data_IF_528867194222
#
_entry.id   IF_528867194222
#
_cell.length_a   1.000
_cell.length_b   1.000
_cell.length_c   1.000
_cell.angle_alpha   90.00
_cell.angle_beta   90.00
_cell.angle_gamma   90.00
#
_symmetry.space_group_name_H-M   'P 1'
#
loop_
_entity.id
_entity.type
_entity.pdbx_description
1 polymer ?
#
# COMPACT_ATOMS: atom_id res chain seq x y z
N UNK A 1 5.75 -3.83 20.64
CA UNK A 1 4.85 -4.18 19.11
C UNK A 1 5.32 -5.23 18.58
N UNK A 2 4.63 -6.01 18.16
CA UNK A 2 4.27 -7.40 16.93
C UNK A 2 3.93 -7.53 15.75
N UNK A 3 3.88 -7.89 14.84
CA UNK A 3 3.11 -7.57 13.78
C UNK A 3 3.40 -9.01 12.43
N UNK A 4 2.44 -9.52 11.78
CA UNK A 4 2.58 -10.40 11.04
C UNK A 4 3.52 -9.79 9.96
N UNK A 5 4.76 -11.15 9.38
CA UNK A 5 5.76 -10.61 8.11
C UNK A 5 5.17 -11.77 7.25
N UNK A 6 4.44 -10.90 6.04
CA UNK A 6 4.38 -12.06 5.16
C UNK A 6 5.55 -12.97 4.47
N UNK A 7 6.87 -12.15 4.51
CA UNK A 7 7.94 -13.13 4.19
C UNK A 7 8.16 -14.23 5.05
N UNK A 8 8.05 -14.56 6.22
CA UNK A 8 7.75 -15.38 7.40
C UNK A 8 6.80 -16.35 7.68
N UNK A 9 5.73 -15.21 7.54
CA UNK A 9 4.79 -15.86 7.47
C UNK A 9 4.47 -16.50 8.83
N UNK A 10 4.41 -15.33 9.65
CA UNK A 10 4.02 -15.39 11.09
C UNK A 10 4.47 -13.61 11.69
N UNK A 11 3.38 -13.89 13.21
CA UNK A 11 3.82 -12.87 13.88
C UNK A 11 5.25 -12.38 14.13
N UNK A 12 5.96 -11.59 14.05
CA UNK A 12 7.46 -11.15 14.74
C UNK A 12 7.39 -9.94 15.82
N UNK A 13 8.48 -9.42 16.32
CA UNK A 13 8.58 -8.54 17.04
C UNK A 13 9.08 -7.57 15.69
N UNK A 14 8.83 -6.40 15.82
CA UNK A 14 9.04 -5.29 14.70
C UNK A 14 10.00 -4.60 15.59
N UNK A 15 11.44 -5.55 14.86
CA UNK A 15 12.90 -4.42 15.26
C UNK A 15 12.64 -2.95 15.21
N UNK A 16 12.65 -1.79 15.65
CA UNK A 16 12.82 -0.70 15.66
C UNK A 16 14.13 0.02 16.15
N UNK A 17 14.82 0.91 15.36
CA UNK A 17 15.57 2.27 15.80
C UNK A 17 15.02 3.15 16.10
N UNK A 18 15.34 4.57 16.23
CA UNK A 18 14.74 5.79 17.00
C UNK A 18 13.76 6.20 15.41
N UNK A 19 14.36 6.27 14.33
CA UNK A 19 13.49 6.33 13.39
C UNK A 19 13.23 4.98 12.69
N UNK A 20 11.79 4.96 12.35
CA UNK A 20 11.56 3.59 11.02
C UNK A 20 10.83 4.28 10.04
N UNK A 21 11.57 3.21 8.95
CA UNK A 21 11.42 4.12 7.75
C UNK A 21 10.03 3.01 7.24
N UNK A 22 9.41 3.22 6.59
CA UNK A 22 8.03 2.66 6.14
C UNK A 22 7.73 2.96 4.63
N UNK A 23 7.43 2.30 4.16
CA UNK A 23 7.19 2.03 2.95
C UNK A 23 5.62 1.90 2.22
N UNK A 24 4.59 2.27 1.32
CA UNK A 24 3.21 1.53 0.83
C UNK A 24 3.39 2.13 -0.38
N UNK A 25 3.35 1.26 -1.02
CA UNK A 25 3.12 0.86 -2.37
C UNK A 25 1.85 1.92 -2.80
N UNK A 26 1.64 3.13 -3.45
CA UNK A 26 0.88 4.26 -3.68
C UNK A 26 -0.20 3.48 -4.50
N UNK A 27 -0.83 4.30 -5.26
CA UNK A 27 -1.89 3.92 -6.42
C UNK A 27 -1.64 4.96 -7.79
N UNK A 28 -1.38 3.89 -8.64
CA UNK A 28 -1.79 4.23 -10.10
C UNK A 28 -3.05 5.61 -10.15
N UNK A 29 -3.12 6.78 -10.45
CA UNK A 29 -4.16 7.51 -10.07
C UNK A 29 -4.69 8.11 -11.27
N UNK A 30 -5.73 7.41 -12.02
CA UNK A 30 -6.37 7.16 -13.18
C UNK A 30 -8.06 6.69 -12.87
N UNK A 31 -8.06 6.52 -11.73
CA UNK A 31 -9.65 6.33 -11.13
C UNK A 31 -9.81 6.32 -9.65
N UNK A 32 -11.22 7.03 -9.48
CA UNK A 32 -11.04 7.65 -7.85
C UNK A 32 -10.43 6.27 -6.97
N UNK A 33 -10.04 6.90 -5.88
CA UNK A 33 -9.71 6.12 -4.83
C UNK A 33 -10.88 5.14 -3.86
N UNK A 34 -11.00 3.83 -3.67
CA UNK A 34 -11.78 2.88 -3.26
C UNK A 34 -11.89 3.13 -1.93
N UNK A 35 -12.61 1.92 -1.28
CA UNK A 35 -12.52 1.06 -0.02
C UNK A 35 -11.39 0.38 0.37
N UNK A 36 -11.12 -0.14 -0.72
CA UNK A 36 -9.74 -1.02 -0.51
C UNK A 36 -8.71 -0.26 -0.17
N UNK A 37 -8.06 0.92 -0.70
CA UNK A 37 -7.21 1.90 -0.89
C UNK A 37 -6.84 2.33 0.28
N UNK A 38 -8.26 3.06 0.97
CA UNK A 38 -8.50 3.44 2.32
C UNK A 38 -8.38 2.71 3.41
N UNK A 39 -8.56 1.03 3.14
CA UNK A 39 -8.27 0.31 4.66
C UNK A 39 -6.66 0.11 4.20
N UNK A 40 -6.14 0.38 3.52
CA UNK A 40 -4.42 0.24 3.21
C UNK A 40 -4.01 0.71 4.14
N UNK A 41 -3.87 2.27 3.68
CA UNK A 41 -3.86 2.94 4.04
C UNK A 41 -3.65 3.72 4.96
N UNK A 42 -5.29 3.48 6.03
CA UNK A 42 -5.66 3.36 7.27
C UNK A 42 -4.92 2.68 8.21
N UNK A 43 -4.69 1.11 7.38
CA UNK A 43 -3.68 0.26 8.41
C UNK A 43 -1.93 0.62 8.70
N UNK A 44 -1.22 0.80 7.54
CA UNK A 44 -0.68 2.19 7.44
C UNK A 44 -0.31 3.19 8.67
N UNK A 45 -1.40 4.66 8.56
CA UNK A 45 -1.99 5.17 9.49
C UNK A 45 -1.95 5.04 11.16
N UNK A 46 -2.88 3.63 11.47
CA UNK A 46 -2.61 3.35 12.92
C UNK A 46 -1.13 2.73 13.31
N UNK A 47 -0.38 1.96 12.42
CA UNK A 47 1.07 1.74 12.76
C UNK A 47 1.40 2.91 12.96
N UNK A 48 1.23 3.88 12.08
CA UNK A 48 2.07 5.22 12.06
C UNK A 48 2.00 5.95 13.19
N UNK A 49 0.19 5.91 13.64
CA UNK A 49 0.00 6.81 14.61
C UNK A 49 0.77 5.75 16.36
N UNK A 50 0.77 4.80 16.53
CA UNK A 50 0.49 3.85 17.35
C UNK A 50 2.87 3.93 17.88
N UNK A 51 3.81 3.71 16.34
CA UNK A 51 4.88 4.08 16.52
C UNK A 51 5.32 5.16 17.17
N UNK A 52 4.72 6.75 16.92
CA UNK A 52 4.84 7.96 17.20
C UNK A 52 4.02 7.83 18.89
N UNK A 53 3.23 7.07 19.05
CA UNK A 53 2.85 7.36 20.44
C UNK A 53 4.12 6.52 21.31
N UNK A 54 5.17 5.75 20.54
CA UNK A 54 5.83 4.98 21.64
C UNK A 54 7.23 5.68 21.48
N UNK A 55 6.72 6.89 20.76
CA UNK A 55 8.48 8.15 20.72
C UNK A 55 9.15 7.62 19.47
N UNK A 56 8.48 7.08 18.46
CA UNK A 56 9.61 6.47 17.15
C UNK A 56 9.33 7.75 16.18
N UNK A 57 10.04 8.17 15.85
CA UNK A 57 10.29 8.95 14.14
C UNK A 57 9.77 7.84 13.29
N UNK A 58 8.18 8.07 12.92
CA UNK A 58 8.19 7.20 11.33
C UNK A 58 8.00 7.71 10.15
N UNK A 59 9.05 7.78 9.72
CA UNK A 59 8.84 8.11 8.10
C UNK A 59 8.25 7.03 6.92
N UNK A 60 6.97 7.75 6.86
CA UNK A 60 6.32 6.71 5.74
C UNK A 60 5.80 7.57 4.33
N UNK A 61 6.62 6.88 3.64
CA UNK A 61 6.53 7.18 1.81
C UNK A 61 5.45 6.89 1.19
N UNK A 62 5.05 7.11 0.31
CA UNK A 62 3.90 6.25 -0.66
C UNK A 62 4.35 6.96 -1.68
N UNK A 63 4.33 6.01 -2.92
CA UNK A 63 4.86 6.63 -4.51
C UNK A 63 3.57 7.14 -4.90
N UNK A 64 3.58 7.60 -6.21
CA UNK A 64 2.23 8.13 -7.70
C UNK A 64 2.97 7.14 -8.47
N UNK A 65 2.32 6.07 -8.85
CA UNK A 65 2.44 5.34 -10.23
C UNK A 65 1.97 6.15 -11.79
N UNK A 66 2.44 7.10 -11.51
CA UNK A 66 1.60 8.60 -12.59
C UNK A 66 2.23 8.16 -14.26
N UNK A 67 2.93 6.94 -14.35
CA UNK A 67 3.27 6.36 -15.69
C UNK A 67 3.16 4.67 -15.78
N UNK A 68 2.32 4.47 -15.81
CA UNK A 68 2.52 2.84 -16.65
C UNK A 68 0.89 2.52 -17.07
N UNK A 69 0.67 1.12 -17.67
CA UNK A 69 -0.01 0.76 -18.81
C UNK A 69 -1.34 1.21 -18.74
N UNK A 70 -2.25 0.98 -17.57
CA UNK A 70 -3.24 1.83 -17.33
C UNK A 70 -3.72 3.23 -17.23
N UNK A 71 -2.34 3.40 -16.83
CA UNK A 71 -2.59 4.87 -16.67
C UNK A 71 -2.74 6.04 -18.01
N UNK A 72 -2.20 5.26 -18.97
CA UNK A 72 -1.44 5.62 -20.36
C UNK A 72 -2.76 5.09 -20.78
N UNK A 73 -3.77 4.33 -20.78
CA UNK A 73 -4.69 3.25 -21.49
C UNK A 73 -5.91 4.17 -21.39
N UNK A 74 -5.83 4.12 -20.06
CA UNK A 74 -7.24 5.41 -19.43
C UNK A 74 -7.24 7.06 -20.10
N UNK A 75 -6.07 7.76 -20.30
CA UNK A 75 -6.07 9.03 -20.44
C UNK A 75 -6.46 8.75 -22.19
N UNK A 76 -5.69 7.93 -22.59
CA UNK A 76 -6.09 7.81 -24.36
C UNK A 76 -7.89 7.23 -24.24
N UNK A 77 -8.55 6.54 -23.45
CA UNK A 77 -9.79 6.32 -23.88
C UNK A 77 -10.41 7.48 -23.07
N UNK A 78 -10.16 8.35 -22.36
CA UNK A 78 -10.58 9.90 -21.98
C UNK A 78 -10.47 11.18 -23.09
N UNK A 79 -8.74 10.92 -23.80
CA UNK A 79 -8.93 11.60 -24.86
C UNK A 79 -8.16 13.26 -23.85
N UNK A 80 -7.61 13.16 -22.72
CA UNK A 80 -6.84 13.99 -21.99
C UNK A 80 -5.48 13.26 -21.88
N UNK A 81 -4.30 14.76 -21.05
CA UNK A 81 -3.21 14.31 -20.94
C UNK A 81 -2.94 13.19 -19.76
N UNK A 82 -2.25 12.66 -19.76
CA UNK A 82 -1.79 11.47 -18.48
C UNK A 82 -1.49 12.07 -17.21
N UNK A 83 -1.31 13.22 -17.41
CA UNK A 83 -0.37 14.15 -15.99
C UNK A 83 -1.55 15.25 -15.47
N UNK A 84 -2.55 15.14 -16.73
CA UNK A 84 -3.62 16.29 -16.18
C UNK A 84 -4.71 15.10 -15.29
N UNK A 85 -4.87 14.41 -15.65
CA UNK A 85 -5.52 12.88 -15.17
C UNK A 85 -5.10 12.03 -13.64
N UNK A 86 -3.53 12.34 -13.62
CA UNK A 86 -3.30 12.26 -12.40
C UNK A 86 -2.92 13.13 -11.69
N UNK A 87 -3.12 14.47 -11.75
CA UNK A 87 -3.31 15.32 -10.87
C UNK A 87 -4.53 15.58 -10.37
N UNK A 88 -5.73 15.26 -11.43
CA UNK A 88 -7.25 15.53 -10.70
C UNK A 88 -7.43 14.17 -10.28
N UNK A 89 -6.79 13.20 -10.04
CA UNK A 89 -7.01 11.57 -9.46
C UNK A 89 -6.31 11.69 -8.21
N UNK A 90 -5.22 12.26 -7.78
CA UNK A 90 -4.63 12.71 -6.55
C UNK A 90 -5.12 13.57 -6.09
N UNK A 91 -5.37 14.74 -6.46
CA UNK A 91 -6.89 16.03 -6.20
C UNK A 91 -7.84 15.14 -4.94
N UNK A 92 -8.23 14.28 -6.01
CA UNK A 92 -9.28 13.56 -5.08
C UNK A 92 -9.31 12.62 -4.20
N UNK A 93 -7.97 11.53 -4.29
CA UNK A 93 -7.52 10.57 -3.30
C UNK A 93 -7.15 11.72 -2.13
N UNK A 94 -6.11 12.45 -2.68
CA UNK A 94 -5.89 13.45 -0.84
C UNK A 94 -7.25 14.24 -0.29
N UNK A 95 -8.12 14.55 -0.73
CA UNK A 95 -8.81 15.08 0.16
C UNK A 95 -9.94 13.81 0.76
N UNK A 96 -9.85 12.40 -0.20
CA UNK A 96 -10.43 11.26 0.78
C UNK A 96 -9.73 11.28 1.81
N UNK A 97 -8.04 10.91 1.74
CA UNK A 97 -7.37 10.34 2.73
C UNK A 97 -7.85 11.11 4.05
N UNK A 98 -7.30 12.55 3.57
CA UNK A 98 -7.88 13.76 4.66
C UNK A 98 -8.83 13.78 5.44
N UNK A 99 -10.28 13.52 4.72
CA UNK A 99 -11.08 13.54 5.05
C UNK A 99 -11.42 12.46 6.21
N UNK A 100 -11.06 11.41 6.37
CA UNK A 100 -10.99 10.00 7.41
C UNK A 100 -9.97 9.96 7.77
N UNK A 101 -9.16 11.19 8.25
CA UNK A 101 -8.09 11.56 9.25
C UNK A 101 -7.09 10.95 9.34
N UNK A 102 -6.08 10.58 7.49
CA UNK A 102 -5.01 10.16 7.72
C UNK A 102 -4.12 11.11 8.45
N UNK A 103 -2.63 10.15 8.38
CA UNK A 103 -1.88 11.24 8.75
C UNK A 103 -1.22 12.22 7.36
N UNK A 104 -0.61 12.70 7.32
CA UNK A 104 0.48 13.00 5.87
C UNK A 104 1.22 12.49 6.31
N UNK A 105 2.13 11.56 4.80
CA UNK A 105 3.24 10.70 4.46
C UNK A 105 4.08 11.90 4.36
N UNK A 106 5.08 11.29 4.85
CA UNK A 106 6.89 11.95 4.72
C UNK A 106 7.11 12.21 3.65
N UNK A 107 6.80 11.61 2.43
CA UNK A 107 6.84 11.81 0.93
C UNK A 107 6.21 11.51 -0.01
N UNK A 108 6.10 11.58 -1.07
CA UNK A 108 4.80 11.29 -2.04
C UNK A 108 5.44 11.30 -3.53
N UNK A 109 6.52 10.83 -3.84
CA UNK A 109 7.12 10.66 -4.79
C UNK A 109 6.69 10.43 -5.98
N UNK A 110 6.60 10.77 -7.58
CA UNK A 110 6.38 10.36 -8.64
C UNK A 110 7.26 9.70 -9.80
N UNK A 111 6.44 8.88 -10.36
CA UNK A 111 7.51 7.68 -11.14
C UNK A 111 8.05 9.05 -12.23
N UNK A 112 7.42 9.47 -12.58
CA UNK A 112 8.04 10.57 -14.00
C UNK A 112 9.46 11.31 -13.10
N UNK A 113 9.13 11.71 -12.04
CA UNK A 113 9.99 12.68 -11.33
C UNK A 113 11.39 11.58 -10.85
N UNK A 114 11.61 10.51 -11.04
CA UNK A 114 12.53 9.64 -10.74
C UNK A 114 12.76 8.72 -12.01
N UNK A 115 13.10 9.48 -13.00
CA UNK A 115 13.55 8.50 -14.25
C UNK A 115 14.93 8.46 -14.02
N UNK A 116 15.62 9.25 -13.74
CA UNK A 116 17.08 9.13 -13.59
C UNK A 116 17.38 8.04 -12.55
N UNK A 117 16.84 8.32 -11.84
CA UNK A 117 16.89 6.69 -10.15
C UNK A 117 16.43 5.45 -10.88
N UNK A 118 15.53 5.46 -11.39
CA UNK A 118 14.86 3.91 -12.20
C UNK A 118 15.90 3.87 -13.82
N UNK A 119 16.72 4.83 -14.64
CA UNK A 119 17.40 4.10 -15.45
C UNK A 119 18.44 3.52 -14.74
N UNK A 120 19.27 3.59 -13.55
CA UNK A 120 20.29 3.79 -12.80
C UNK A 120 20.26 2.83 -11.94
N UNK A 121 19.20 2.18 -11.47
CA UNK A 121 18.63 1.16 -11.37
C UNK A 121 18.75 0.31 -12.20
N UNK A 122 18.18 0.06 -13.12
CA UNK A 122 18.10 -0.97 -14.03
C UNK A 122 19.14 -1.10 -14.90
N UNK A 123 20.08 0.22 -14.72
CA UNK A 123 21.67 -0.16 -15.11
C UNK A 123 22.22 -0.78 -14.16
N UNK A 124 22.63 -0.99 -13.19
CA UNK A 124 23.31 -1.74 -12.06
C UNK A 124 22.50 -2.63 -12.18
N UNK A 125 20.93 -3.25 -12.32
CA UNK A 125 20.36 -4.84 -12.47
C UNK A 125 21.06 -5.64 -13.81
N UNK A 126 21.30 -5.18 -14.86
CA UNK A 126 22.24 -4.85 -15.96
C UNK A 126 23.23 -5.48 -15.49
N UNK A 127 24.37 -4.49 -15.29
CA UNK A 127 25.60 -4.62 -15.28
C UNK A 127 26.00 -5.69 -13.90
N UNK A 128 25.22 -5.97 -12.96
CA UNK A 128 25.31 -7.07 -12.00
C UNK A 128 25.13 -8.82 -12.34
N UNK A 129 24.56 -8.38 -14.13
CA UNK A 129 24.16 -10.08 -14.47
C UNK A 129 22.47 -10.17 -14.53
N UNK A 130 22.08 -9.78 -13.73
CA UNK A 130 20.81 -9.79 -13.34
C UNK A 130 19.28 -9.29 -14.64
N UNK A 131 19.83 -8.87 -15.68
CA UNK A 131 18.63 -8.43 -16.54
C UNK A 131 19.73 -9.06 -17.90
N UNK A 132 18.42 -8.93 -18.94
CA UNK A 132 19.41 -9.35 -20.29
C UNK A 132 18.18 -7.93 -21.31
N UNK A 133 18.13 -7.34 -22.41
CA UNK A 133 18.13 -6.50 -23.32
C UNK A 133 17.61 -7.59 -25.00
N UNK A 134 15.97 -7.29 -25.50
CA UNK A 134 15.56 -8.07 -26.44
C UNK A 134 14.97 -6.68 -26.84
N UNK A 135 15.22 -6.49 -28.58
CA UNK A 135 14.42 -5.57 -28.88
C UNK A 135 14.37 -3.92 -28.25
N UNK A 136 14.74 -3.39 -27.53
CA UNK A 136 14.68 -2.39 -26.76
C UNK A 136 13.70 -2.68 -25.36
N UNK A 137 13.62 -3.68 -25.25
CA UNK A 137 13.12 -4.39 -23.65
C UNK A 137 14.15 -4.77 -22.98
N UNK A 138 13.86 -4.24 -21.43
CA UNK A 138 14.81 -5.13 -20.55
C UNK A 138 13.98 -5.79 -19.35
N UNK A 139 14.56 -7.34 -19.52
CA UNK A 139 13.75 -7.70 -18.58
C UNK A 139 14.61 -8.10 -17.35
N UNK A 140 14.07 -8.02 -16.23
CA UNK A 140 14.73 -9.05 -15.01
C UNK A 140 14.82 -10.58 -15.52
N UNK A 141 16.03 -11.00 -14.76
CA UNK A 141 15.97 -12.17 -15.89
C UNK A 141 15.84 -13.26 -13.84
N UNK A 142 14.53 -14.13 -14.26
CA UNK A 142 14.36 -14.40 -12.63
C UNK A 142 15.30 -15.46 -11.91
N UNK A 143 15.41 -16.87 -13.32
CA UNK A 143 16.20 -17.76 -12.45
C UNK A 143 17.65 -17.27 -12.39
N UNK A 144 18.52 -15.90 -12.20
CA UNK A 144 19.17 -15.71 -11.77
C UNK A 144 19.14 -15.10 -10.28
N UNK A 145 17.77 -15.01 -9.90
CA UNK A 145 17.38 -15.05 -8.42
C UNK A 145 17.04 -15.58 -7.89
N UNK A 146 18.31 -16.45 -7.24
CA UNK A 146 17.08 -18.14 -6.31
C UNK A 146 16.64 -17.63 -5.34
N UNK A 147 16.39 -16.14 -4.55
CA UNK A 147 15.24 -16.40 -3.53
C UNK A 147 13.55 -16.28 -4.35
N UNK A 148 13.97 -15.59 -5.59
CA UNK A 148 12.46 -15.24 -5.99
C UNK A 148 11.11 -16.44 -5.50
N UNK A 149 10.25 -15.70 -5.18
CA UNK A 149 9.38 -16.15 -4.24
C UNK A 149 9.12 -16.57 -2.93
N UNK A 150 10.28 -15.81 -2.23
CA UNK A 150 10.41 -15.68 -0.84
C UNK A 150 9.49 -14.59 -0.38
N UNK A 151 9.17 -13.86 -0.68
CA UNK A 151 7.68 -12.81 -0.31
C UNK A 151 6.87 -13.27 -0.14
N UNK A 152 5.76 -13.56 -1.67
CA UNK A 152 4.64 -14.23 -1.65
C UNK A 152 4.18 -15.63 -1.02
N UNK A 153 5.59 -16.55 -1.26
CA UNK A 153 5.29 -18.18 -1.08
C UNK A 153 4.44 -19.20 -2.58
N UNK A 154 3.85 -17.86 -3.26
CA UNK A 154 3.05 -18.66 -4.49
C UNK A 154 4.52 -19.50 -4.99
N UNK A 155 3.43 -20.83 -5.32
CA UNK A 155 3.90 -21.88 -6.55
C UNK A 155 3.85 -21.11 -7.77
N UNK A 156 5.15 -21.87 -8.14
CA UNK A 156 5.55 -21.28 -10.08
C UNK A 156 4.23 -21.40 -10.59
N UNK A 157 3.11 -22.29 -10.88
CA UNK A 157 1.45 -22.21 -11.28
C UNK A 157 0.92 -21.11 -11.09
N UNK A 158 0.89 -21.24 -9.61
CA UNK A 158 -0.02 -19.60 -9.47
C UNK A 158 0.87 -18.44 -9.57
N UNK A 159 2.15 -18.48 -9.67
CA UNK A 159 2.91 -16.59 -10.18
C UNK A 159 2.47 -16.64 -11.47
N UNK A 160 2.68 -17.80 -12.03
CA UNK A 160 2.48 -17.59 -13.81
C UNK A 160 0.74 -16.90 -14.41
N UNK A 161 0.05 -17.55 -13.54
CA UNK A 161 -1.33 -17.35 -13.24
C UNK A 161 -1.67 -15.86 -12.98
N UNK A 162 -1.25 -15.01 -12.23
CA UNK A 162 -0.99 -13.99 -11.53
C UNK A 162 -0.04 -13.31 -11.75
N UNK A 163 0.89 -13.52 -12.96
CA UNK A 163 1.46 -12.52 -13.98
C UNK A 163 0.73 -12.19 -14.87
N UNK A 164 0.56 -13.49 -14.99
CA UNK A 164 -1.02 -13.14 -16.23
C UNK A 164 -2.20 -11.81 -16.07
N UNK A 165 -2.61 -12.00 -15.06
CA UNK A 165 -3.87 -11.54 -14.79
C UNK A 165 -3.23 -9.97 -14.51
N UNK A 166 -1.58 -9.76 -14.24
CA UNK A 166 -1.73 -8.55 -13.99
C UNK A 166 -0.49 -7.52 -14.98
N UNK A 167 -0.71 -8.16 -16.41
CA UNK A 167 0.10 -7.44 -17.31
C UNK A 167 0.94 -8.30 -17.44
N UNK A 168 2.14 -9.43 -16.65
CA UNK A 168 2.78 -10.18 -17.07
C UNK A 168 3.50 -10.42 -18.41
N UNK A 169 2.23 -10.93 -18.57
CA UNK A 169 2.68 -11.48 -20.45
C UNK A 169 3.60 -12.70 -20.74
N UNK A 170 3.25 -13.77 -19.75
CA UNK A 170 4.28 -14.75 -19.25
C UNK A 170 4.10 -15.83 -20.90
N UNK A 171 3.66 -15.03 -22.04
CA UNK A 171 3.52 -15.78 -23.42
C UNK A 171 4.75 -15.30 -24.23
N UNK A 172 5.09 -13.74 -23.90
CA UNK A 172 5.54 -12.74 -24.58
C UNK A 172 7.08 -14.07 -25.08
N UNK A 173 7.58 -13.93 -26.10
CA UNK A 173 8.32 -14.83 -26.97
C UNK A 173 9.87 -13.85 -26.69
N UNK A 174 9.75 -12.77 -26.52
CA UNK A 174 11.10 -12.21 -26.11
C UNK A 174 11.88 -12.73 -24.66
N UNK A 175 10.58 -13.37 -23.67
CA UNK A 175 11.25 -13.81 -22.50
C UNK A 175 11.79 -14.78 -22.41
N UNK A 176 12.97 -15.15 -21.65
CA UNK A 176 13.62 -16.39 -21.39
C UNK A 176 13.44 -17.51 -19.98
N UNK A 177 12.32 -16.80 -19.68
CA UNK A 177 11.50 -17.38 -18.67
C UNK A 177 10.18 -16.66 -18.61
N UNK A 178 8.70 -17.26 -18.90
CA UNK A 178 7.54 -16.89 -18.83
C UNK A 178 7.70 -15.42 -17.27
N UNK A 179 8.32 -15.73 -16.46
CA UNK A 179 8.42 -15.18 -15.15
C UNK A 179 8.98 -13.92 -14.96
N UNK A 180 9.69 -13.85 -16.32
CA UNK A 180 10.83 -12.85 -16.59
C UNK A 180 9.81 -11.35 -16.38
N UNK A 181 9.98 -10.08 -15.88
CA UNK A 181 9.65 -9.23 -15.76
C UNK A 181 9.98 -7.60 -16.66
N UNK A 182 9.37 -6.93 -17.29
CA UNK A 182 9.54 -5.84 -17.66
C UNK A 182 10.73 -4.69 -16.81
N UNK A 183 11.62 -4.12 -17.52
CA UNK A 183 12.13 -2.98 -16.24
C UNK A 183 12.25 -1.74 -17.04
N UNK A 184 12.18 -2.01 -18.27
CA UNK A 184 12.06 -1.02 -19.58
C UNK A 184 11.59 -1.43 -20.97
N UNK A 185 10.98 -0.69 -21.48
CA UNK A 185 9.85 -0.92 -22.51
C UNK A 185 9.90 -0.03 -23.60
N UNK A 186 10.21 -0.16 -24.51
CA UNK A 186 9.73 0.64 -26.04
C UNK A 186 8.47 1.35 -25.64
N UNK A 187 8.16 2.96 -25.89
CA UNK A 187 7.04 3.71 -25.86
C UNK A 187 6.19 3.53 -26.90
N UNK A 188 5.15 3.99 -26.64
CA UNK A 188 4.21 3.53 -28.55
C UNK A 188 4.20 5.20 -28.83
N UNK A 189 3.95 5.34 -30.01
CA UNK A 189 4.18 7.00 -30.72
C UNK A 189 3.86 7.58 -30.10
N UNK A 190 2.46 7.69 -29.60
CA UNK A 190 1.18 8.66 -28.35
C UNK A 190 1.65 8.01 -27.32
N UNK A 191 2.70 7.85 -26.68
CA UNK A 191 3.33 7.74 -24.98
C UNK A 191 4.26 8.06 -24.74
N UNK A 192 4.59 8.75 -23.47
CA UNK A 192 5.64 9.56 -23.09
C UNK A 192 6.77 8.49 -23.36
N UNK A 193 8.40 8.71 -23.19
CA UNK A 193 9.39 8.72 -23.61
C UNK A 193 10.84 8.99 -22.76
N UNK A 194 10.83 8.24 -22.56
CA UNK A 194 12.65 9.26 -22.22
C UNK A 194 13.88 8.35 -22.68
N UNK A 195 14.79 9.14 -22.93
CA UNK A 195 16.32 8.41 -23.37
C UNK A 195 16.63 7.80 -22.71
N UNK A 196 17.04 6.37 -22.88
CA UNK A 196 18.29 5.67 -22.35
C UNK A 196 18.76 5.06 -22.83
N UNK A 197 20.15 3.81 -22.50
CA UNK A 197 20.75 3.11 -23.33
C UNK A 197 20.36 2.20 -23.94
N UNK A 198 19.39 1.73 -23.88
CA UNK A 198 18.51 0.50 -24.37
C UNK A 198 17.60 1.16 -25.45
N UNK A 199 17.61 2.52 -25.62
CA UNK A 199 16.49 3.52 -26.94
C UNK A 199 15.39 3.87 -25.80
N UNK A 200 14.73 5.07 -26.64
CA UNK A 200 13.51 5.56 -26.23
C UNK A 200 12.65 4.77 -25.72
N UNK A 201 12.14 4.86 -24.20
CA UNK A 201 10.99 4.18 -23.45
C UNK A 201 10.41 5.00 -22.42
N UNK A 202 9.75 4.20 -21.69
CA UNK A 202 9.61 3.66 -20.07
C UNK A 202 10.04 2.77 -19.44
N UNK A 203 9.53 2.98 -18.15
CA UNK A 203 9.86 1.58 -17.18
C UNK A 203 9.19 0.55 -17.18
N UNK A 204 9.19 0.08 -16.69
CA UNK A 204 7.99 -1.55 -16.31
C UNK A 204 7.48 -0.83 -14.82
N UNK A 205 6.28 -0.93 -14.50
CA UNK A 205 5.87 -0.59 -13.16
C UNK A 205 6.66 -1.60 -11.80
N UNK A 206 7.39 -2.45 -11.68
CA UNK A 206 7.62 -2.88 -10.50
C UNK A 206 9.02 -2.04 -10.11
N UNK A 207 9.77 -2.00 -10.86
CA UNK A 207 10.90 -1.00 -10.98
C UNK A 207 10.83 0.69 -10.57
N UNK A 208 9.90 1.27 -10.70
CA UNK A 208 9.44 2.24 -9.84
C UNK A 208 9.81 2.49 -8.91
N UNK A 209 8.63 1.66 -8.04
CA UNK A 209 8.48 1.67 -6.92
C UNK A 209 10.18 1.49 -6.04
N UNK A 210 10.85 0.48 -6.59
CA UNK A 210 12.17 -0.13 -6.06
C UNK A 210 13.23 1.21 -6.38
N UNK A 211 13.13 2.06 -7.29
CA UNK A 211 14.31 3.26 -7.39
C UNK A 211 13.70 3.67 -6.42
N UNK A 212 12.08 4.25 -6.04
CA UNK A 212 11.46 5.51 -5.48
C UNK A 212 11.73 4.79 -3.52
N UNK A 213 11.74 3.70 -3.45
CA UNK A 213 12.11 3.33 -1.81
C UNK A 213 13.21 3.23 -1.73
N UNK A 214 14.00 3.14 -2.68
CA UNK A 214 15.51 2.90 -2.14
C UNK A 214 16.35 4.78 -2.24
N UNK A 215 15.34 5.43 -2.91
CA UNK A 215 16.24 6.82 -3.03
C UNK A 215 15.49 7.59 -1.84
N UNK A 216 14.10 7.23 -1.41
CA UNK A 216 13.75 7.97 -0.49
C UNK A 216 14.33 7.57 1.32
N UNK A 217 14.31 6.16 1.11
CA UNK A 217 14.42 4.72 2.86
C UNK A 217 15.93 4.44 2.46
N UNK A 218 16.26 4.14 1.42
CA UNK A 218 17.65 3.47 1.77
C UNK A 218 17.44 2.29 1.27
N UNK A 219 18.63 1.24 1.47
CA UNK A 219 18.85 -0.14 0.82
C UNK A 219 18.29 -0.81 1.45
N UNK A 220 17.71 -0.88 3.06
CA UNK A 220 16.55 -1.21 3.60
C UNK A 220 16.00 -1.16 4.79
N UNK A 221 14.50 -1.37 4.07
CA UNK A 221 13.33 -0.61 4.90
C UNK A 221 12.58 -1.09 5.99
N UNK A 222 12.50 -0.51 6.95
CA UNK A 222 12.08 -1.43 8.41
C UNK A 222 10.60 -1.99 7.82
N UNK A 223 9.48 -1.30 7.07
CA UNK A 223 8.35 -1.71 7.15
C UNK A 223 7.97 -0.82 5.50
N UNK A 224 7.85 -2.72 4.94
CA UNK A 224 7.44 -2.48 3.50
C UNK A 224 6.23 -3.58 2.84
N UNK A 225 5.17 -2.65 2.34
CA UNK A 225 3.57 -3.44 1.79
C UNK A 225 2.66 -2.63 1.36
N UNK A 226 1.77 -2.89 1.22
CA UNK A 226 -0.26 -2.61 0.42
C UNK A 226 -1.27 -3.72 0.61
N UNK A 227 -1.73 -3.70 -0.60
CA UNK A 227 -2.68 -4.58 -0.55
C UNK A 227 -2.11 -5.80 -0.49
N UNK A 228 -2.83 -7.03 -0.30
CA UNK A 228 -2.48 -8.43 0.00
C UNK A 228 -2.28 -8.92 -1.72
N UNK A 229 -2.73 -8.56 -2.72
CA UNK A 229 -2.63 -8.92 -3.93
C UNK A 229 -1.09 -8.34 -4.83
N UNK A 230 -0.82 -7.20 -4.30
CA UNK A 230 0.85 -6.57 -4.81
C UNK A 230 1.73 -7.76 -3.63
N UNK A 231 1.61 -8.25 -2.92
CA UNK A 231 2.46 -9.37 -2.65
C UNK A 231 3.08 -10.12 -3.62
N UNK A 232 2.30 -11.25 -5.03
CA UNK A 232 2.91 -10.98 -5.97
C UNK A 232 1.88 -10.39 -7.18
N UNK A 233 2.46 -10.11 -8.29
CA UNK A 233 4.15 -10.01 -8.86
C UNK A 233 4.75 -8.96 -8.07
N UNK A 234 4.29 -7.93 -7.63
CA UNK A 234 4.82 -6.19 -7.24
C UNK A 234 6.17 -6.61 -6.55
N UNK A 235 5.85 -6.73 -4.96
CA UNK A 235 7.08 -6.52 -3.96
C UNK A 235 7.78 -7.99 -4.02
N UNK A 236 7.18 -8.86 -4.42
CA UNK A 236 8.40 -10.43 -5.15
C UNK A 236 9.52 -9.71 -6.06
N UNK A 237 8.78 -8.75 -7.15
CA UNK A 237 9.46 -8.37 -7.91
C UNK A 237 10.32 -7.39 -7.44
N UNK A 238 9.96 -6.57 -6.36
CA UNK A 238 10.89 -5.23 -5.81
C UNK A 238 11.72 -5.40 -5.18
N UNK A 239 11.65 -6.53 -4.37
CA UNK A 239 12.71 -7.45 -3.40
C UNK A 239 13.65 -7.97 -4.45
N UNK A 240 13.29 -8.89 -5.44
CA UNK A 240 14.39 -8.94 -6.30
C UNK A 240 15.71 -8.08 -6.92
N UNK A 241 14.66 -6.86 -7.64
CA UNK A 241 15.16 -6.32 -8.41
C UNK A 241 16.49 -5.51 -6.85
N UNK A 242 15.59 -5.20 -5.69
CA UNK A 242 17.07 -4.23 -4.56
C UNK A 242 17.86 -5.13 -4.41
N UNK A 243 17.82 -6.54 -4.10
CA UNK A 243 18.34 -7.69 -3.24
C UNK A 243 19.47 -7.87 -4.47
N UNK A 244 19.08 -7.90 -5.39
CA UNK A 244 20.11 -8.17 -6.27
C UNK A 244 21.12 -7.24 -6.65
N UNK A 245 20.77 -5.76 -6.36
CA UNK A 245 21.85 -4.98 -6.83
C UNK A 245 22.58 -4.78 -5.22
N UNK A 246 21.61 -4.66 -4.29
CA UNK A 246 22.35 -4.14 -2.88
C UNK A 246 23.19 -5.13 -2.24
N UNK A 247 22.86 -6.54 -2.56
CA UNK A 247 23.16 -7.51 -1.89
C UNK A 247 22.83 -7.77 -0.06
N UNK A 248 21.80 -6.60 0.21
CA UNK A 248 21.35 -6.88 1.39
C UNK A 248 19.75 -7.13 1.22
N UNK A 249 19.37 -7.58 2.40
CA UNK A 249 17.86 -7.60 2.66
C UNK A 249 16.86 -6.07 2.25
N UNK A 250 15.97 -6.51 1.56
CA UNK A 250 15.28 -5.09 0.92
C UNK A 250 14.19 -4.66 2.06
N UNK A 251 13.50 -5.63 2.13
CA UNK A 251 12.39 -5.02 3.74
C UNK A 251 13.09 -6.08 4.71
N UNK A 252 12.95 -5.53 6.08
CA UNK A 252 12.56 -6.25 7.00
C UNK A 252 11.69 -7.26 7.54
N UNK A 253 10.42 -6.36 7.43
CA UNK A 253 8.99 -6.24 7.92
C UNK A 253 8.07 -6.22 6.81
N UNK A 254 7.13 -7.40 6.15
CA UNK A 254 6.38 -7.05 5.05
C UNK A 254 4.91 -7.24 5.57
N UNK A 255 4.41 -5.87 5.42
CA UNK A 255 3.25 -6.00 5.81
C UNK A 255 1.92 -5.80 5.06
N UNK A 256 1.05 -6.94 4.93
CA UNK A 256 -0.17 -7.15 3.67
C UNK A 256 -1.61 -6.88 4.13
N UNK A 257 -2.19 -5.83 4.13
CA UNK A 257 -3.27 -5.92 4.08
C UNK A 257 -4.81 -6.53 3.54
N UNK A 258 -5.44 -7.33 4.06
CA UNK A 258 -6.73 -8.23 3.31
C UNK A 258 -7.75 -6.75 2.34
N UNK A 259 -8.12 -7.93 1.09
CA UNK A 259 -8.98 -7.66 0.34
C UNK A 259 -10.55 -7.04 0.83
N UNK A 260 -10.91 -6.00 0.27
CA UNK A 260 -12.04 -5.69 0.64
C UNK A 260 -13.03 -5.70 -0.41
N UNK A 261 -14.33 -6.80 -0.64
CA UNK A 261 -15.09 -7.15 -0.96
C UNK A 261 -16.41 -6.59 -1.02
N UNK A 262 -17.37 -6.91 -2.29
CA UNK A 262 -18.52 -6.44 -2.04
C UNK A 262 -19.56 -7.63 -2.81
N UNK A 263 -20.87 -7.91 -2.22
CA UNK A 263 -21.49 -8.91 -2.58
C UNK A 263 -20.84 -10.12 -3.35
N UNK A 264 -19.65 -10.75 -2.02
CA UNK A 264 -19.30 -11.97 -2.70
C UNK A 264 -17.56 -12.07 -3.30
N UNK A 265 -17.49 -10.61 -4.10
CA UNK A 265 -16.53 -10.55 -5.01
C UNK A 265 -15.47 -8.95 -4.45
N UNK A 266 -14.20 -9.50 -4.39
CA UNK A 266 -13.64 -8.52 -4.44
C UNK A 266 -13.44 -7.09 -4.87
N UNK A 267 -13.09 -6.21 -4.55
CA UNK A 267 -13.74 -4.71 -5.17
C UNK A 267 -12.65 -4.66 -5.96
N UNK A 268 -12.98 -4.46 -7.34
CA UNK A 268 -11.97 -4.31 -8.29
C UNK A 268 -12.67 -2.97 -9.60
N UNK A 269 -12.30 -2.09 -9.95
CA UNK A 269 -12.25 -1.06 -11.23
C UNK A 269 -12.68 -1.97 -12.19
N UNK A 270 -12.29 -3.31 -12.55
CA UNK A 270 -12.85 -3.96 -13.87
C UNK A 270 -14.25 -4.61 -13.68
N UNK A 271 -14.96 -4.89 -12.55
CA UNK A 271 -15.85 -5.44 -12.15
C UNK A 271 -16.97 -4.20 -12.04
N UNK A 272 -16.30 -2.86 -11.91
CA UNK A 272 -17.33 -1.83 -11.35
C UNK A 272 -18.15 -1.83 -10.15
N UNK A 273 -17.66 -2.73 -9.35
CA UNK A 273 -18.09 -2.94 -8.02
C UNK A 273 -17.04 -2.20 -6.51
N UNK A 274 -16.99 -0.81 -7.09
CA UNK A 274 -16.34 -0.33 -6.10
C UNK A 274 -17.26 0.60 -4.78
N UNK A 275 -17.10 0.81 -3.91
CA UNK A 275 -17.34 1.94 -2.88
C UNK A 275 -16.16 3.25 -2.56
N UNK A 276 -16.76 3.96 -2.71
CA UNK A 276 -16.03 5.11 -2.75
C UNK A 276 -16.30 5.64 -1.16
N UNK A 277 -14.61 6.21 -0.86
CA UNK A 277 -14.86 7.04 0.30
C UNK A 277 -15.57 8.24 -0.24
N UNK A 278 -15.40 9.16 -1.01
CA UNK A 278 -16.00 10.63 -1.52
C UNK A 278 -17.39 10.50 -0.92
N UNK A 279 -18.45 9.19 -1.49
CA UNK A 279 -19.51 8.66 -1.23
C UNK A 279 -19.80 8.50 0.27
N UNK A 280 -19.53 7.92 0.60
CA UNK A 280 -19.20 7.20 2.26
C UNK A 280 -19.47 8.81 3.02
N UNK A 281 -18.55 10.10 3.26
CA UNK A 281 -18.26 10.62 3.31
C UNK A 281 -19.59 12.18 3.49
N UNK A 282 -20.02 12.25 2.19
CA UNK A 282 -20.98 12.73 1.85
C UNK A 282 -22.33 12.18 2.76
N UNK A 283 -22.39 10.94 3.10
CA UNK A 283 -23.74 10.74 3.82
C UNK A 283 -23.52 10.04 5.17
N UNK A 284 -22.33 9.65 5.81
CA UNK A 284 -21.85 9.72 6.90
C UNK A 284 -20.74 10.52 7.59
N UNK A 285 -20.94 10.72 8.55
CA UNK A 285 -19.56 11.44 9.41
C UNK A 285 -18.12 10.78 8.86
N UNK A 286 -17.42 12.16 8.53
CA UNK A 286 -15.73 10.74 8.36
C UNK A 286 -15.40 9.84 9.70
N UNK A 287 -15.69 10.29 10.92
CA UNK A 287 -15.22 9.50 11.89
C UNK A 287 -16.24 8.18 11.73
N UNK A 288 -17.30 8.14 11.40
CA UNK A 288 -17.74 7.13 11.18
C UNK A 288 -17.51 6.43 10.39
N UNK A 289 -17.23 6.79 8.89
CA UNK A 289 -16.32 6.34 7.91
C UNK A 289 -14.96 5.48 8.77
N UNK A 290 -14.00 6.00 9.46
CA UNK A 290 -12.69 5.65 10.02
C UNK A 290 -13.38 3.97 10.78
N UNK A 291 -14.13 4.49 11.92
CA UNK A 291 -14.56 3.69 12.62
C UNK A 291 -15.14 2.18 11.97
N UNK A 292 -15.99 2.43 10.73
CA UNK A 292 -16.24 1.10 10.18
C UNK A 292 -14.96 0.86 9.39
N UNK A 293 -14.30 1.48 8.94
CA UNK A 293 -13.14 0.57 8.79
C UNK A 293 -12.01 -0.64 9.46
N UNK A 294 -11.82 0.58 10.98
CA UNK A 294 -11.03 -0.06 11.91
C UNK A 294 -11.98 -0.94 12.78
N UNK A 295 -13.34 -1.39 12.01
CA UNK A 295 -13.87 -2.47 13.24
C UNK A 295 -13.27 -4.18 12.35
N UNK A 296 -12.57 -3.60 11.46
CA UNK A 296 -12.23 -4.90 10.42
C UNK A 296 -10.31 -5.34 10.78
N UNK A 297 -10.24 -6.11 11.28
CA UNK A 297 -8.68 -6.79 11.68
C UNK A 297 -7.94 -6.60 9.94
N UNK A 298 -7.11 -6.17 10.27
CA UNK A 298 -6.21 -5.29 8.68
C UNK A 298 -5.47 -6.32 7.89
N UNK A 299 -5.40 -7.68 8.31
CA UNK A 299 -4.86 -9.00 7.48
C UNK A 299 -6.18 -9.54 7.26
N UNK A 300 -7.61 -9.54 7.46
CA UNK A 300 -8.48 -10.17 7.38
C UNK A 300 -9.19 -9.48 6.01
N UNK A 301 -9.56 -10.79 4.76
CA UNK A 301 -10.55 -10.41 3.79
C UNK A 301 -11.40 -9.85 4.10
N UNK A 302 -12.71 -9.01 4.26
CA UNK A 302 -13.95 -9.03 4.49
C UNK A 302 -15.08 -8.00 3.31
N UNK A 303 -16.16 -8.05 3.73
CA UNK A 303 -16.82 -7.42 2.99
C UNK A 303 -17.53 -6.16 3.43
N UNK A 304 -17.67 -5.03 2.58
CA UNK A 304 -18.01 -3.93 2.58
C UNK A 304 -19.88 -4.25 2.78
N UNK A 305 -20.64 -3.52 4.11
CA UNK A 305 -21.76 -3.76 4.32
C UNK A 305 -22.03 -2.26 4.93
N UNK A 306 -23.29 -1.58 4.41
CA UNK A 306 -23.61 -0.22 4.76
C UNK A 306 -24.59 -0.34 6.34
N UNK A 307 -24.47 -1.43 6.94
CA UNK A 307 -25.04 -1.99 8.21
C UNK A 307 -23.34 -1.77 9.26
N UNK A 308 -22.10 -1.19 8.61
CA UNK A 308 -21.15 -1.27 9.24
C UNK A 308 -20.77 0.25 9.92
N UNK A 309 -21.85 1.02 8.86
CA UNK A 309 -21.53 2.53 9.35
C UNK A 309 -22.85 2.91 10.43
N UNK A 310 -23.95 1.97 9.93
CA UNK A 310 -24.75 2.13 11.48
C UNK A 310 -24.06 1.51 12.67
N UNK A 311 -23.22 0.83 12.58
CA UNK A 311 -22.91 0.36 14.27
C UNK A 311 -21.68 1.09 14.89
N UNK A 312 -21.31 1.87 13.43
CA UNK A 312 -20.07 2.54 13.94
C UNK A 312 -20.33 4.07 14.19
N UNK A 313 -21.74 4.15 13.68
CA UNK A 313 -22.22 5.82 14.27
C UNK A 313 -22.83 5.39 15.78
N UNK A 314 -23.30 3.86 15.94
CA UNK A 314 -24.09 4.16 17.12
C UNK A 314 -22.62 4.41 18.34
N UNK A 315 -21.89 3.50 18.27
CA UNK A 315 -20.51 3.56 19.06
C UNK A 315 -20.02 4.99 19.21
N UNK A 316 -19.62 5.10 18.20
CA UNK A 316 -19.52 7.15 18.41
C UNK A 316 -20.23 8.23 18.93
N UNK A 317 -21.37 7.90 19.04
CA UNK A 317 -22.50 8.27 19.94
C UNK A 317 -22.24 8.31 21.40
N UNK A 318 -22.23 6.75 21.91
CA UNK A 318 -21.62 6.28 22.86
C UNK A 318 -20.66 7.25 23.38
N UNK A 319 -19.44 6.96 22.64
CA UNK A 319 -18.44 7.62 23.20
C UNK A 319 -17.88 8.90 23.31
N UNK A 320 -18.84 9.57 22.94
CA UNK A 320 -19.03 10.95 23.05
C UNK A 320 -19.57 11.21 23.79
N UNK A 321 -20.77 10.47 24.58
CA UNK A 321 -21.67 10.40 25.39
C UNK A 321 -20.63 10.64 27.11
N UNK A 322 -19.12 10.05 26.61
CA UNK A 322 -18.92 10.04 28.20
C UNK A 322 -17.56 11.16 28.23
N UNK A 323 -17.30 12.08 26.94
CA UNK A 323 -16.45 13.43 26.98
C UNK A 323 -16.30 14.25 28.17
N UNK A 324 -17.73 14.59 28.55
CA UNK A 324 -18.15 16.01 30.07
C UNK A 324 -18.27 15.22 31.30
N UNK A 325 -18.96 14.14 31.22
CA UNK A 325 -18.77 13.27 32.62
C UNK A 325 -18.10 12.06 32.95
N UNK A 326 -16.84 11.43 31.77
CA UNK A 326 -16.22 10.15 32.00
C UNK A 326 -15.23 10.56 33.12
N UNK A 327 -15.10 9.47 33.96
CA UNK A 327 -14.04 9.55 34.71
C UNK A 327 -12.90 9.14 34.09
N UNK A 328 -11.44 9.30 35.09
CA UNK A 328 -9.75 8.34 34.39
C UNK A 328 -10.03 7.22 34.50
N UNK A 329 -9.25 6.49 33.15
CA UNK A 329 -9.58 5.41 32.71
C UNK A 329 -8.11 4.87 32.13
N UNK A 330 -7.48 3.69 32.33
CA UNK A 330 -6.24 3.36 31.84
C UNK A 330 -6.42 2.86 30.24
N UNK A 331 -8.02 2.87 29.67
CA UNK A 331 -8.12 2.15 28.24
C UNK A 331 -7.16 2.71 27.33
N UNK A 332 -6.05 3.64 27.67
CA UNK A 332 -5.54 4.02 26.75
C UNK A 332 -4.21 2.76 26.78
N UNK A 333 -3.96 2.30 27.74
CA UNK A 333 -2.99 1.22 27.76
C UNK A 333 -3.57 0.27 26.97
N UNK A 334 -4.63 -0.09 27.18
CA UNK A 334 -5.53 -1.42 26.82
C UNK A 334 -5.63 -1.34 24.99
N UNK A 335 -5.80 0.12 24.59
CA UNK A 335 -5.74 0.44 23.32
C UNK A 335 -4.19 0.25 23.23
N UNK A 336 -3.06 0.35 23.59
CA UNK A 336 -2.17 0.13 22.93
C UNK A 336 -1.42 -0.99 22.74
N UNK A 337 -1.84 -1.74 24.14
CA UNK A 337 -1.80 -3.29 24.15
C UNK A 337 -2.48 -4.22 22.73
N UNK A 338 -3.59 -3.73 22.45
CA UNK A 338 -4.32 -4.17 21.54
C UNK A 338 -3.16 -3.79 19.99
N UNK A 339 -3.23 -2.54 19.83
CA UNK A 339 -2.37 -1.98 18.92
C UNK A 339 -0.78 -2.96 18.74
N UNK A 340 -0.17 -3.26 19.37
CA UNK A 340 0.89 -3.56 19.54
C UNK A 340 0.84 -5.23 19.18
N UNK A 341 -0.52 -6.10 19.85
CA UNK A 341 -0.58 -7.37 19.12
C UNK A 341 -0.97 -7.09 17.71
N UNK A 342 -0.18 -7.02 16.46
CA UNK A 342 -0.76 -6.94 15.23
C UNK A 342 -1.74 -6.54 14.95
N UNK A 343 -1.80 -4.95 15.30
CA UNK A 343 -2.59 -4.00 14.71
C UNK A 343 -4.04 -4.20 14.79
N UNK A 344 -4.18 -5.09 16.13
CA UNK A 344 -5.61 -5.41 16.66
C UNK A 344 -6.81 -4.50 17.17
N UNK A 345 -6.70 -3.46 15.55
CA UNK A 345 -7.75 -2.54 16.17
C UNK A 345 -9.31 -2.66 16.50
N UNK A 346 -9.88 -3.72 15.92
CA UNK A 346 -10.82 -4.36 16.62
C UNK A 346 -11.31 -4.41 18.42
N UNK A 347 -10.13 -5.50 18.42
CA UNK A 347 -9.69 -5.07 20.48
C UNK A 347 -9.48 -4.09 20.81
N UNK A 348 -8.73 -3.50 20.03
CA UNK A 348 -8.64 -1.72 20.37
C UNK A 348 -10.07 -0.88 20.85
N UNK A 349 -10.51 -1.05 19.66
CA UNK A 349 -11.81 -0.55 19.49
C UNK A 349 -13.19 -1.19 20.79
N UNK A 350 -12.77 -2.80 21.35
CA UNK A 350 -14.03 -3.24 21.78
C UNK A 350 -13.94 -2.48 23.47
N UNK A 351 -12.03 -2.09 23.80
CA UNK A 351 -11.65 -2.29 24.93
C UNK A 351 -12.39 -0.48 25.14
N UNK A 352 -12.21 0.60 23.98
CA UNK A 352 -12.71 1.95 23.83
C UNK A 352 -14.47 1.64 24.61
N UNK A 353 -15.10 0.58 23.76
CA UNK A 353 -16.50 0.56 23.89
C UNK A 353 -16.89 0.20 25.59
N UNK A 354 -16.53 -1.05 26.54
CA UNK A 354 -16.25 -1.52 27.15
C UNK A 354 -16.10 -0.09 28.49
N UNK A 355 -15.11 0.34 28.42
CA UNK A 355 -14.67 1.53 29.18
C UNK A 355 -16.09 2.89 28.77
N UNK A 356 -16.42 3.60 28.13
CA UNK A 356 -17.53 4.42 27.86
C UNK A 356 -18.35 3.17 28.05
N UNK A 357 -19.12 2.01 27.85
CA UNK A 357 -20.48 1.59 28.77
C UNK A 357 -20.06 1.92 30.39
N UNK A 358 -19.07 1.48 30.71
CA UNK A 358 -18.49 1.36 32.16
C UNK A 358 -18.58 3.50 32.54
N UNK A 359 -18.80 4.10 31.99
CA UNK A 359 -18.68 5.69 32.11
C UNK A 359 -17.14 6.59 32.38
N UNK A 360 -16.45 5.67 31.51
CA UNK A 360 -15.08 6.50 31.36
C UNK A 360 -14.98 7.37 30.00
N UNK A 361 -13.55 8.16 30.26
CA UNK A 361 -13.24 9.46 29.31
C UNK A 361 -12.59 8.46 28.32
N UNK A 362 -13.03 8.23 27.25
CA UNK A 362 -12.08 7.65 26.52
C UNK A 362 -11.77 8.72 25.06
N UNK A 363 -11.31 9.61 25.02
CA UNK A 363 -11.10 10.85 24.39
C UNK A 363 -9.20 10.36 23.98
N UNK A 364 -8.60 10.21 25.02
CA UNK A 364 -6.79 10.28 24.38
C UNK A 364 -6.82 8.47 23.83
N UNK A 365 -7.52 7.60 24.00
CA UNK A 365 -7.75 6.16 23.31
C UNK A 365 -8.59 6.15 21.64
N UNK A 366 -9.50 7.06 21.84
CA UNK A 366 -10.21 7.42 20.42
C UNK A 366 -9.09 8.07 19.57
N UNK A 367 -8.53 9.17 20.09
CA UNK A 367 -7.28 9.98 19.28
C UNK A 367 -6.26 9.18 18.72
N UNK A 368 -5.63 8.14 19.56
CA UNK A 368 -4.82 7.57 19.07
C UNK A 368 -5.09 6.45 17.91
N UNK A 369 -6.35 6.37 17.99
CA UNK A 369 -7.15 5.33 16.70
C UNK A 369 -7.40 6.83 15.74
N UNK A 370 -7.27 7.82 15.69
CA UNK A 370 -7.48 9.11 14.80
C UNK A 370 -9.24 9.17 14.75
N UNK A 371 -9.80 8.77 15.68
CA UNK A 371 -11.00 9.27 15.87
C UNK A 371 -10.84 10.43 16.61
N UNK A 372 -11.84 11.81 15.82
CA UNK A 372 -12.20 12.98 16.78
C UNK A 372 -13.72 12.76 17.46
N UNK A 373 -13.94 12.82 18.46
CA UNK A 373 -14.95 12.51 19.48
C UNK A 373 -15.66 13.84 19.77
#
# INVERSE_FOLDING_TARGET
MRLYDTARQGIFPLETGPLVTMYSCGITPYDAAHLGHAFVYLSFDVLKRRLRDSGHEARCVRNVTDVDDDMLRKARELGVNYLDLAAQEMSKFERDMQAINLLPVFAEPRATGAIPEILTLIGRTFDAGFAYEVEGYVYFEVSKFPNFGQVSHESRASMLELAATHGGRPDDPKKRDPLDFVLWQPSLEDEPYWESRWGAGRPGWHIECSALALRELGETIDVHGGGRDLAFPHHECEAAQSEAVTGKPFVKHWMHVGLVGLDGVKMSKSLGNLVFVEELVRRSEPSVVRLALLDQHYREDWEWRDELLLKAQSRLATWRSTQTTGRASSVLEDVRSAIDDDLNAPEALRAIDDAAHAGAAVTSAAALLGITL
#
